data_IF_233818930519
#
_entry.id   IF_233818930519
#
_cell.length_a   1.000
_cell.length_b   1.000
_cell.length_c   1.000
_cell.angle_alpha   90.00
_cell.angle_beta   90.00
_cell.angle_gamma   90.00
#
_symmetry.space_group_name_H-M   'P 1'
#
loop_
_entity.id
_entity.type
_entity.pdbx_description
1 polymer ?
#
# COMPACT_ATOMS: atom_id res chain seq x y z
N UNK A 1 -1.19 10.54 9.78
CA UNK A 1 -1.21 10.00 8.26
C UNK A 1 -0.05 9.01 7.81
N UNK A 2 0.11 8.13 7.08
CA UNK A 2 1.16 7.74 6.45
C UNK A 2 1.99 8.00 5.34
N UNK A 3 3.07 8.95 6.08
CA UNK A 3 3.87 9.95 4.56
C UNK A 3 4.38 8.70 4.20
N UNK A 4 4.71 9.80 2.30
CA UNK A 4 5.48 8.90 1.66
C UNK A 4 4.57 7.31 0.94
N UNK A 5 3.28 6.91 1.44
CA UNK A 5 2.80 5.63 1.24
C UNK A 5 1.83 5.89 0.48
N UNK A 6 1.42 5.40 -0.72
CA UNK A 6 0.44 5.59 -1.70
C UNK A 6 -0.28 4.01 -1.97
N UNK A 7 -1.43 4.31 -2.21
CA UNK A 7 -2.25 3.39 -2.45
C UNK A 7 -2.92 3.44 -4.74
N UNK A 8 -2.47 2.66 -5.25
CA UNK A 8 -3.24 1.96 -6.62
C UNK A 8 -4.25 1.70 -6.05
N UNK A 9 -5.68 2.05 -7.11
CA UNK A 9 -6.73 1.20 -7.19
C UNK A 9 -7.14 0.39 -8.39
N UNK A 10 -6.27 -0.65 -8.66
CA UNK A 10 -6.57 -1.32 -10.02
C UNK A 10 -7.68 -2.33 -9.84
N UNK A 11 -9.22 -1.67 -10.34
CA UNK A 11 -10.45 -2.73 -10.31
C UNK A 11 -10.41 -3.36 -8.96
N UNK A 12 -10.56 -4.52 -8.80
CA UNK A 12 -10.40 -4.92 -6.93
C UNK A 12 -9.55 -5.35 -6.69
N UNK A 13 -8.50 -4.66 -6.93
CA UNK A 13 -7.05 -5.08 -6.23
C UNK A 13 -6.63 -3.62 -5.44
N UNK A 14 -5.98 -3.54 -4.06
CA UNK A 14 -5.27 -2.27 -3.75
C UNK A 14 -3.88 -2.61 -3.26
N UNK A 15 -2.88 -2.05 -4.18
CA UNK A 15 -1.23 -2.24 -4.43
C UNK A 15 -1.05 -0.62 -3.53
N UNK A 16 -0.37 -0.83 -2.58
CA UNK A 16 0.55 0.10 -1.50
C UNK A 16 1.80 -0.16 -1.86
N UNK A 17 2.11 1.22 -2.46
CA UNK A 17 3.67 1.31 -3.10
C UNK A 17 4.38 2.44 -2.44
N UNK A 18 5.59 3.05 -2.45
CA UNK A 18 6.43 3.94 -1.81
C UNK A 18 7.36 4.28 -3.24
N UNK A 19 7.84 5.20 -3.49
CA UNK A 19 8.92 5.90 -4.16
C UNK A 19 10.27 5.86 -3.67
N UNK A 20 11.05 5.08 -4.00
CA UNK A 20 12.38 5.08 -3.30
C UNK A 20 13.60 4.96 -4.55
N UNK A 21 14.96 5.92 -4.31
CA UNK A 21 15.30 5.68 -4.93
C UNK A 21 15.68 5.51 -7.02
N UNK A 22 14.42 6.40 -7.04
CA UNK A 22 14.07 6.18 -8.89
C UNK A 22 13.35 4.99 -9.12
N UNK A 23 13.01 4.71 -8.12
CA UNK A 23 12.18 3.33 -8.44
C UNK A 23 10.65 3.45 -7.55
N UNK A 24 9.95 2.19 -7.85
CA UNK A 24 8.27 2.11 -7.30
C UNK A 24 8.51 1.26 -6.87
N UNK A 25 8.36 1.12 -5.35
CA UNK A 25 8.48 -0.01 -4.69
C UNK A 25 7.19 -1.05 -4.00
N UNK A 26 6.86 -1.97 -4.79
CA UNK A 26 5.69 -2.58 -4.38
C UNK A 26 5.35 -3.18 -3.04
N UNK A 27 4.59 -2.66 -1.93
CA UNK A 27 5.04 -2.90 -0.59
C UNK A 27 4.33 -3.88 -0.16
N UNK A 28 2.86 -3.97 -0.38
CA UNK A 28 1.94 -4.51 0.12
C UNK A 28 0.74 -4.51 -1.17
N UNK A 29 0.09 -6.03 -1.48
CA UNK A 29 -1.08 -5.97 -1.97
C UNK A 29 -1.88 -7.12 -1.61
N UNK A 30 -3.14 -6.60 -1.44
CA UNK A 30 -4.70 -7.82 -1.58
C UNK A 30 -6.13 -7.31 -2.56
N UNK A 31 -7.17 -8.22 -2.66
CA UNK A 31 -7.71 -8.40 -3.13
C UNK A 31 -8.90 -7.52 -2.03
N UNK A 32 -9.39 -6.71 -2.63
CA UNK A 32 -10.48 -5.93 -1.44
C UNK A 32 -12.20 -6.57 -1.61
N UNK A 33 -12.53 -6.77 -0.74
CA UNK A 33 -13.40 -7.72 0.31
C UNK A 33 -14.74 -6.56 0.37
N UNK A 34 -13.88 -5.02 0.53
CA UNK A 34 -14.95 -3.63 1.05
C UNK A 34 -14.40 -2.98 0.12
N UNK A 35 -15.56 -1.50 0.09
CA UNK A 35 -15.04 -0.20 0.14
C UNK A 35 -13.67 0.08 0.09
N UNK A 36 -13.69 0.41 1.66
CA UNK A 36 -12.63 1.01 2.38
C UNK A 36 -11.75 0.10 2.72
N UNK A 37 -10.41 0.61 2.98
CA UNK A 37 -8.90 -0.20 2.84
C UNK A 37 -8.84 -0.40 4.68
N UNK A 38 -8.71 -2.29 5.03
CA UNK A 38 -8.73 -2.59 6.52
C UNK A 38 -7.48 -1.64 7.04
N UNK A 39 -7.46 -1.23 8.22
CA UNK A 39 -6.43 -0.51 8.54
C UNK A 39 -4.97 -0.93 8.69
N UNK A 40 -5.27 -2.95 8.89
CA UNK A 40 -4.46 -3.55 9.39
C UNK A 40 -3.39 -3.58 7.84
N UNK A 41 -3.95 -3.50 6.62
CA UNK A 41 -2.90 -3.56 5.49
C UNK A 41 -2.10 -2.52 5.26
N UNK A 42 -3.04 -1.16 5.72
CA UNK A 42 -2.37 -0.25 5.66
C UNK A 42 -0.75 -0.08 6.09
N UNK A 43 -1.14 -0.56 7.84
CA UNK A 43 -0.24 -1.05 8.94
C UNK A 43 1.21 -1.71 7.93
N UNK A 44 0.69 -2.69 7.64
CA UNK A 44 1.14 -3.88 7.03
C UNK A 44 2.63 -2.96 5.68
N UNK A 45 1.50 -2.29 5.15
CA UNK A 45 2.41 -1.80 3.88
C UNK A 45 3.61 -0.95 4.48
N UNK A 46 3.11 -0.05 5.54
CA UNK A 46 3.88 0.84 6.73
C UNK A 46 5.02 0.25 7.25
N UNK A 47 4.81 -0.74 7.96
CA UNK A 47 5.97 -1.42 8.32
C UNK A 47 6.84 -2.10 7.51
N UNK A 48 6.39 -2.45 6.26
CA UNK A 48 7.64 -2.81 4.97
C UNK A 48 8.42 -1.81 4.59
N UNK A 49 7.21 -0.22 4.54
CA UNK A 49 8.24 0.78 4.05
C UNK A 49 9.51 1.10 4.73
N UNK A 50 9.22 0.88 6.03
CA UNK A 50 10.23 1.59 7.39
C UNK A 50 11.58 0.27 7.63
N UNK A 51 11.44 -1.10 6.96
CA UNK A 51 12.23 -2.22 7.00
C UNK A 51 13.55 -2.19 6.50
#
# INVERSE_FOLDING_TARGET
>A
GYPGLYELRPGNHRIFYCYHKGAIVLLHAFRKKSKQTPQKEIETAYGRMNS
#
